data_IF_710848282366
#
_entry.id   IF_710848282366
#
_cell.length_a   1.000
_cell.length_b   1.000
_cell.length_c   1.000
_cell.angle_alpha   90.00
_cell.angle_beta   90.00
_cell.angle_gamma   90.00
#
_symmetry.space_group_name_H-M   'P 1'
#
loop_
_entity.id
_entity.type
_entity.pdbx_description
1 polymer ?
#
# COMPACT_ATOMS: atom_id res chain seq x y z
N UNK A 1 -1.95 -14.00 21.65
CA UNK A 1 -1.35 -12.82 21.10
C UNK A 1 -2.37 -11.70 21.32
N UNK A 2 -1.85 -10.36 21.65
CA UNK A 2 -2.51 -9.33 21.59
C UNK A 2 -1.93 -8.46 20.03
N UNK A 3 -2.90 -7.93 19.62
CA UNK A 3 -2.61 -7.20 18.25
C UNK A 3 -3.16 -5.92 18.61
N UNK A 4 -2.12 -4.79 18.25
CA UNK A 4 -3.30 -3.46 18.29
C UNK A 4 -3.47 -3.01 16.63
N UNK A 5 -5.09 -2.73 16.46
CA UNK A 5 -5.53 -2.01 15.02
C UNK A 5 -5.96 -0.85 15.24
N UNK A 6 -6.16 -0.42 13.61
CA UNK A 6 -6.47 0.99 13.35
C UNK A 6 -7.61 0.51 13.43
N UNK A 7 -8.67 2.29 14.20
CA UNK A 7 -10.12 1.54 13.80
C UNK A 7 -10.76 1.62 12.65
N UNK A 8 -10.07 1.92 11.43
CA UNK A 8 -10.63 1.44 10.49
C UNK A 8 -11.21 -0.12 10.06
N UNK A 9 -9.62 -1.41 11.05
CA UNK A 9 -9.72 -2.35 10.62
C UNK A 9 -10.90 -2.86 11.79
N UNK A 10 -10.67 -2.57 13.24
CA UNK A 10 -11.48 -2.84 14.49
C UNK A 10 -12.89 -2.83 13.96
N UNK A 11 -13.62 -2.10 13.30
CA UNK A 11 -14.91 -1.76 13.04
C UNK A 11 -15.43 -2.62 11.60
N UNK A 12 -14.47 -3.28 11.35
CA UNK A 12 -14.20 -4.85 10.35
C UNK A 12 -14.28 -5.98 10.84
N UNK A 13 -13.78 -5.87 11.67
CA UNK A 13 -13.84 -7.29 12.38
C UNK A 13 -14.82 -8.15 12.29
N UNK A 14 -14.36 -9.80 12.77
CA UNK A 14 -16.03 -10.25 12.18
C UNK A 14 -16.20 -10.35 13.68
N UNK A 15 -17.35 -11.23 14.12
CA UNK A 15 -17.84 -11.07 15.76
C UNK A 15 -16.94 -12.67 16.71
N UNK A 16 -16.49 -12.31 17.75
CA UNK A 16 -16.30 -13.18 18.81
C UNK A 16 -16.76 -14.57 18.43
N UNK A 17 -15.35 -15.27 17.89
CA UNK A 17 -15.52 -16.63 18.11
C UNK A 17 -15.31 -17.06 15.92
N UNK A 18 -15.32 -15.94 15.34
CA UNK A 18 -15.14 -16.27 14.13
C UNK A 18 -13.59 -16.34 13.85
N UNK A 19 -13.23 -16.65 12.24
CA UNK A 19 -12.05 -16.55 12.16
C UNK A 19 -11.59 -15.39 11.88
N UNK A 20 -10.53 -14.56 11.78
CA UNK A 20 -10.17 -13.62 11.21
C UNK A 20 -8.89 -13.59 10.64
N UNK A 21 -8.34 -12.90 9.48
CA UNK A 21 -6.86 -12.89 8.53
C UNK A 21 -6.27 -11.25 9.04
N UNK A 22 -5.52 -11.29 9.79
CA UNK A 22 -4.45 -9.80 9.51
C UNK A 22 -3.73 -9.48 9.06
N UNK A 23 -2.80 -9.37 8.13
CA UNK A 23 -1.48 -8.71 8.20
C UNK A 23 -0.87 -7.95 8.94
N UNK A 24 -0.14 -8.58 9.12
CA UNK A 24 0.74 -8.01 10.64
C UNK A 24 2.34 -7.46 10.58
N UNK A 25 2.50 -6.76 11.13
CA UNK A 25 3.76 -5.77 11.64
C UNK A 25 4.50 -6.18 13.01
N UNK A 26 5.27 -6.64 12.88
CA UNK A 26 6.11 -6.56 14.52
C UNK A 26 7.30 -5.69 15.00
N UNK A 27 6.79 -5.27 15.35
CA UNK A 27 8.00 -4.03 16.52
C UNK A 27 8.84 -4.62 17.38
N UNK A 28 10.04 -4.85 17.39
CA UNK A 28 10.50 -5.55 18.44
C UNK A 28 11.37 -4.21 19.11
N UNK A 29 11.09 -4.20 20.38
CA UNK A 29 12.13 -3.14 20.98
C UNK A 29 12.54 -4.32 22.63
N UNK A 30 13.79 -3.58 22.89
CA UNK A 30 14.68 -4.00 24.15
C UNK A 30 13.56 -4.86 25.14
N UNK A 31 12.24 -3.99 25.26
CA UNK A 31 11.51 -3.93 26.67
C UNK A 31 10.07 -5.12 25.97
N UNK A 32 10.07 -4.90 24.88
CA UNK A 32 8.41 -5.53 24.32
C UNK A 32 8.52 -5.90 22.78
N UNK A 33 7.82 -6.46 22.59
CA UNK A 33 7.48 -7.01 20.92
C UNK A 33 5.84 -6.63 20.75
N UNK A 34 5.71 -5.52 19.71
CA UNK A 34 4.71 -4.71 19.70
C UNK A 34 3.97 -5.69 18.35
N UNK A 35 2.67 -5.97 18.65
CA UNK A 35 2.16 -6.72 16.94
C UNK A 35 0.84 -5.90 16.38
N UNK A 36 1.50 -4.94 15.44
CA UNK A 36 0.15 -4.17 14.83
C UNK A 36 -0.21 -4.77 13.67
N UNK A 37 -1.95 -4.65 13.50
CA UNK A 37 -2.74 -5.55 12.80
C UNK A 37 -3.69 -4.89 11.90
N UNK A 38 -3.77 -4.98 10.33
CA UNK A 38 -4.15 -4.10 9.07
C UNK A 38 -5.37 -5.19 8.61
N UNK A 39 -6.26 -4.81 8.30
CA UNK A 39 -6.97 -5.79 6.92
C UNK A 39 -6.21 -5.65 5.86
N UNK A 40 -5.76 -4.86 5.14
CA UNK A 40 -5.38 -4.51 3.71
C UNK A 40 -3.36 -4.70 4.05
N UNK A 41 -2.94 -4.84 3.21
CA UNK A 41 -1.32 -4.74 2.79
C UNK A 41 -1.24 -3.35 2.23
N UNK A 42 -2.03 -1.92 2.05
CA UNK A 42 -2.05 -1.37 1.80
C UNK A 42 -1.86 0.03 3.42
N UNK A 43 -2.52 -0.72 3.96
CA UNK A 43 -3.26 -0.25 5.46
C UNK A 43 -1.28 -0.34 5.76
N UNK A 44 -0.72 -2.04 6.21
CA UNK A 44 0.51 -2.00 6.17
C UNK A 44 1.34 -1.20 5.69
N UNK A 45 1.56 -1.06 4.36
CA UNK A 45 2.70 -0.57 4.05
C UNK A 45 2.62 1.46 4.51
N UNK A 46 1.23 1.76 4.24
CA UNK A 46 1.36 2.81 4.94
C UNK A 46 1.60 3.65 6.39
N UNK A 47 0.87 2.42 7.76
CA UNK A 47 2.33 2.51 8.36
C UNK A 47 3.35 2.22 8.58
N UNK A 48 4.60 1.45 7.82
CA UNK A 48 5.32 1.22 7.69
C UNK A 48 5.98 2.37 6.96
N UNK A 49 5.45 3.29 6.18
CA UNK A 49 5.93 4.71 5.83
C UNK A 49 5.96 5.46 6.63
N UNK A 50 4.83 5.74 7.66
CA UNK A 50 4.92 6.39 8.48
C UNK A 50 5.55 6.24 9.71
N UNK A 51 6.35 5.24 10.38
CA UNK A 51 7.30 4.63 10.90
C UNK A 51 8.49 5.20 10.91
N UNK A 52 8.94 5.32 9.30
CA UNK A 52 9.86 6.15 8.96
C UNK A 52 10.15 7.54 8.81
N UNK A 53 9.25 8.40 9.50
CA UNK A 53 9.03 9.89 9.21
C UNK A 53 9.78 10.31 11.15
N UNK A 54 10.54 10.88 11.15
CA UNK A 54 11.05 11.09 12.57
C UNK A 54 10.52 12.00 13.53
N UNK A 55 9.86 11.45 14.51
CA UNK A 55 8.70 12.15 15.59
C UNK A 55 7.13 11.03 15.18
N UNK A 56 6.91 10.15 14.59
CA UNK A 56 6.26 9.64 14.21
C UNK A 56 6.74 8.06 14.73
N UNK A 57 6.29 7.69 15.54
CA UNK A 57 6.30 6.44 16.63
C UNK A 57 4.82 5.57 15.68
N UNK A 58 4.82 4.35 16.30
CA UNK A 58 4.03 3.17 16.02
C UNK A 58 2.64 3.52 16.51
N UNK A 59 2.54 4.50 17.38
CA UNK A 59 1.33 4.62 18.47
C UNK A 59 0.50 6.10 17.67
N UNK A 60 1.48 6.69 17.26
CA UNK A 60 0.55 7.78 16.58
C UNK A 60 0.52 7.83 14.60
N UNK A 61 1.43 6.46 14.04
CA UNK A 61 1.39 6.07 13.12
C UNK A 61 -0.61 5.25 13.19
N UNK A 62 -0.60 4.32 14.08
CA UNK A 62 -2.17 3.73 14.46
C UNK A 62 -3.16 4.95 14.38
N UNK A 63 -2.70 6.14 14.56
CA UNK A 63 -3.81 7.43 15.07
C UNK A 63 -4.09 7.65 13.89
N UNK A 64 -2.96 8.09 12.86
CA UNK A 64 -2.86 8.07 11.63
C UNK A 64 -4.47 7.66 10.76
N UNK A 65 -3.94 6.29 10.54
CA UNK A 65 -4.44 5.34 10.00
C UNK A 65 -6.18 4.74 10.76
N UNK A 66 -6.31 5.45 11.93
CA UNK A 66 -7.21 5.76 12.76
C UNK A 66 -8.37 6.38 12.34
N UNK A 67 -7.69 7.53 12.00
CA UNK A 67 -8.71 9.00 11.43
C UNK A 67 -8.64 9.37 10.03
N UNK A 68 -7.81 8.28 9.39
CA UNK A 68 -8.04 8.61 7.88
C UNK A 68 -7.50 7.53 6.98
N UNK A 69 -8.55 7.23 6.17
CA UNK A 69 -8.19 6.12 5.22
C UNK A 69 -6.93 6.01 4.36
N UNK A 70 -6.39 5.13 3.97
CA UNK A 70 -5.33 5.30 3.23
C UNK A 70 -5.41 5.88 2.27
N UNK A 71 -6.21 6.39 1.48
CA UNK A 71 -6.92 6.89 0.33
C UNK A 71 -7.14 8.63 0.62
N UNK A 72 -7.89 8.93 1.96
CA UNK A 72 -7.80 9.90 2.33
C UNK A 72 -6.13 10.92 2.93
N UNK A 73 -5.81 9.83 3.63
CA UNK A 73 -4.28 10.16 3.96
C UNK A 73 -3.28 10.40 2.52
N UNK A 74 -3.32 9.98 1.37
CA UNK A 74 -3.00 10.24 -0.13
C UNK A 74 -3.42 11.42 -0.43
N UNK A 75 -4.64 11.62 -0.31
CA UNK A 75 -5.47 12.70 -0.96
C UNK A 75 -4.52 14.09 0.27
N UNK A 76 -4.60 13.48 1.11
CA UNK A 76 -4.22 15.01 1.85
C UNK A 76 -2.62 15.23 1.67
N UNK A 77 -1.94 14.57 1.28
CA UNK A 77 -0.85 14.34 0.77
C UNK A 77 -0.62 15.27 -0.37
N UNK A 78 -0.91 14.77 -1.18
CA UNK A 78 -1.45 15.68 -2.71
C UNK A 78 -1.96 17.00 -2.51
N UNK A 79 -2.94 16.97 -1.84
CA UNK A 79 -3.28 18.55 -1.53
C UNK A 79 -2.62 19.50 -0.43
N UNK A 80 -1.15 18.81 -0.39
CA UNK A 80 -0.60 19.13 1.22
C UNK A 80 -1.68 20.12 2.31
N UNK A 81 -2.59 19.08 2.61
CA UNK A 81 -3.28 19.46 3.58
C UNK A 81 -2.80 19.37 5.16
N UNK A 82 -2.46 20.38 5.74
CA UNK A 82 -1.76 19.99 6.70
C UNK A 82 -3.03 20.10 8.16
N UNK A 83 -4.07 20.89 7.81
CA UNK A 83 -4.70 21.26 8.96
C UNK A 83 -5.90 19.97 8.90
N UNK A 84 -5.96 18.96 7.99
CA UNK A 84 -6.62 17.73 8.58
C UNK A 84 -5.59 16.67 9.04
N UNK A 85 -4.44 16.81 9.16
CA UNK A 85 -3.27 16.06 9.75
C UNK A 85 -2.91 16.57 11.25
N UNK A 86 -3.21 17.84 11.41
CA UNK A 86 -3.10 18.51 12.64
C UNK A 86 -4.21 18.14 13.50
N UNK A 87 -5.82 17.35 13.33
CA UNK A 87 -6.74 16.89 13.80
C UNK A 87 -6.35 15.84 14.64
N UNK A 88 -5.36 15.13 14.06
CA UNK A 88 -4.96 13.97 14.80
C UNK A 88 -4.81 13.96 15.85
N UNK A 89 -4.88 13.02 16.60
CA UNK A 89 -4.17 13.70 18.43
C UNK A 89 -2.83 12.54 17.98
N UNK A 90 -1.80 13.40 18.34
CA UNK A 90 -0.70 13.60 18.73
C UNK A 90 0.28 14.13 17.58
N UNK A 91 -0.09 14.71 16.56
CA UNK A 91 0.34 15.25 15.20
C UNK A 91 0.10 16.69 15.57
N UNK A 92 1.25 17.65 15.72
CA UNK A 92 1.24 18.67 15.91
C UNK A 92 1.75 19.61 14.18
N UNK A 93 1.83 20.57 14.14
CA UNK A 93 2.28 21.91 12.90
C UNK A 93 3.06 20.94 12.27
N UNK A 94 4.50 21.32 13.17
CA UNK A 94 5.53 20.53 12.79
C UNK A 94 5.56 18.87 12.13
N UNK A 95 5.16 18.46 12.78
CA UNK A 95 5.01 16.92 12.58
C UNK A 95 3.97 16.35 11.54
N UNK A 96 2.92 17.47 11.04
CA UNK A 96 1.87 16.95 9.85
C UNK A 96 2.66 17.91 8.91
N UNK A 97 3.17 19.35 8.38
CA UNK A 97 4.94 19.60 7.57
C UNK A 97 5.18 18.67 7.04
N UNK A 98 6.37 18.33 8.16
CA UNK A 98 7.43 16.93 7.97
C UNK A 98 6.77 15.86 7.20
N UNK A 99 5.46 15.12 7.37
CA UNK A 99 4.72 14.07 7.18
C UNK A 99 4.34 14.49 5.39
N UNK A 100 3.96 15.41 4.95
CA UNK A 100 3.37 15.53 3.76
C UNK A 100 4.93 15.79 3.18
N UNK A 101 5.95 16.63 3.22
CA UNK A 101 6.89 16.52 2.81
C UNK A 101 7.61 14.74 2.52
N UNK A 102 8.06 14.38 3.24
CA UNK A 102 8.19 12.78 3.28
C UNK A 102 7.84 11.49 2.99
N UNK A 103 5.93 11.85 2.76
CA UNK A 103 5.01 11.13 2.35
C UNK A 103 5.30 11.40 1.05
N UNK A 104 5.12 12.56 0.57
CA UNK A 104 5.11 12.94 -0.96
C UNK A 104 5.73 12.11 -2.11
N UNK A 105 4.65 10.93 -2.77
CA UNK A 105 5.19 10.00 -3.65
C UNK A 105 5.49 8.46 -3.13
N UNK A 106 5.16 8.52 -1.83
CA UNK A 106 5.72 6.94 -1.31
C UNK A 106 4.46 6.14 -0.87
N UNK A 107 3.42 6.93 -1.32
CA UNK A 107 2.10 6.34 -0.91
C UNK A 107 1.73 5.86 -2.60
N UNK A 108 1.50 4.41 -2.91
CA UNK A 108 0.63 3.82 -4.00
C UNK A 108 -0.78 4.40 -3.98
N UNK A 109 -0.98 5.48 -5.29
CA UNK A 109 -1.81 6.20 -5.50
C UNK A 109 -2.48 4.72 -6.16
N UNK A 110 -1.99 3.52 -6.72
CA UNK A 110 -2.57 2.96 -7.41
C UNK A 110 -2.94 1.64 -7.46
N UNK A 111 -4.22 1.38 -7.20
CA UNK A 111 -4.70 0.44 -6.96
C UNK A 111 -5.02 -0.54 -5.70
N UNK A 112 -6.68 0.05 -5.13
CA UNK A 112 -7.43 -0.59 -4.26
C UNK A 112 -7.63 -1.85 -4.87
N UNK A 113 -6.96 -2.85 -4.86
CA UNK A 113 -7.18 -4.15 -4.99
C UNK A 113 -7.68 -4.71 -3.84
N UNK A 114 -9.11 -4.49 -3.30
CA UNK A 114 -9.87 -5.20 -2.78
C UNK A 114 -9.55 -6.34 -2.55
N UNK A 115 -8.44 -6.80 -1.44
CA UNK A 115 -8.74 -8.63 -1.26
C UNK A 115 -9.13 -8.09 0.08
N UNK A 116 -10.34 -8.48 -0.27
CA UNK A 116 -11.75 -8.70 0.82
C UNK A 116 -12.70 -10.00 0.47
N UNK A 117 -12.36 -10.55 1.50
CA UNK A 117 -13.46 -11.96 2.12
C UNK A 117 -13.53 -12.57 1.14
N UNK A 118 -13.58 -14.12 1.68
CA UNK A 118 -13.74 -15.56 0.85
C UNK A 118 -15.25 -14.77 0.49
N UNK A 119 -15.33 -15.40 -1.00
CA UNK A 119 -16.43 -15.50 -1.71
C UNK A 119 -15.44 -15.13 -3.26
N UNK A 120 -16.19 -16.29 -4.21
CA UNK A 120 -15.34 -16.56 -5.60
C UNK A 120 -16.61 -15.57 -6.44
N UNK A 121 -16.53 -14.40 -6.45
CA UNK A 121 -16.75 -13.35 -7.71
C UNK A 121 -15.77 -13.08 -8.88
N UNK A 122 -16.66 -13.62 -9.87
CA UNK A 122 -16.50 -13.42 -11.18
C UNK A 122 -14.96 -12.32 -11.50
N UNK A 123 -13.86 -12.46 -11.94
CA UNK A 123 -12.92 -11.75 -12.30
C UNK A 123 -12.77 -10.67 -12.98
N UNK A 124 -12.96 -9.01 -12.78
CA UNK A 124 -12.82 -8.27 -13.10
C UNK A 124 -11.78 -8.09 -14.04
N UNK A 125 -11.72 -7.73 -15.17
CA UNK A 125 -10.58 -7.97 -16.43
C UNK A 125 -9.31 -7.39 -15.83
N UNK A 126 -8.41 -8.46 -15.58
CA UNK A 126 -6.84 -7.59 -15.20
C UNK A 126 -6.66 -7.14 -16.15
N UNK A 127 -5.89 -5.75 -15.76
CA UNK A 127 -5.30 -5.10 -16.88
C UNK A 127 -3.59 -5.64 -17.04
N UNK A 128 -3.44 -6.66 -17.22
CA UNK A 128 -2.38 -7.59 -17.85
C UNK A 128 -1.45 -6.57 -18.09
N UNK A 129 -1.62 -5.73 -18.94
CA UNK A 129 -1.16 -5.05 -19.86
C UNK A 129 -0.14 -3.99 -18.53
N UNK A 130 -0.76 -3.60 -17.42
CA UNK A 130 -0.40 -2.85 -16.62
C UNK A 130 0.62 -3.97 -15.85
N UNK A 131 0.41 -4.80 -15.24
CA UNK A 131 1.19 -6.02 -14.42
C UNK A 131 2.57 -6.58 -15.35
N UNK A 132 2.28 -6.40 -16.48
CA UNK A 132 3.44 -6.73 -17.55
C UNK A 132 4.78 -5.37 -17.19
N UNK A 133 4.06 -4.21 -17.97
CA UNK A 133 4.72 -2.90 -17.44
C UNK A 133 5.57 -3.09 -16.35
N UNK A 134 5.03 -3.22 -15.30
CA UNK A 134 5.32 -3.14 -13.93
C UNK A 134 6.09 -4.20 -13.63
N UNK A 135 6.11 -5.61 -13.87
CA UNK A 135 7.21 -6.31 -14.02
C UNK A 135 8.58 -5.69 -15.24
N UNK A 136 8.50 -5.06 -15.76
CA UNK A 136 9.33 -5.43 -16.78
C UNK A 136 10.72 -4.20 -16.00
N UNK A 137 9.79 -2.76 -15.13
CA UNK A 137 10.32 -1.89 -14.77
C UNK A 137 10.85 -2.27 -13.40
N UNK A 138 10.30 -3.08 -12.62
CA UNK A 138 10.86 -3.70 -11.41
C UNK A 138 11.91 -4.81 -12.28
N UNK A 139 12.53 -5.25 -13.59
CA UNK A 139 13.42 -5.97 -13.63
C UNK A 139 15.06 -4.90 -14.16
N UNK A 140 14.20 -3.57 -14.30
CA UNK A 140 15.33 -2.63 -14.70
C UNK A 140 15.11 -2.28 -15.80
N UNK A 141 14.06 -2.32 -16.93
CA UNK A 141 14.37 -1.83 -17.97
C UNK A 141 13.59 -0.59 -17.93
N UNK A 142 14.02 0.25 -18.78
CA UNK A 142 13.51 1.58 -19.10
C UNK A 142 11.73 1.39 -19.49
N UNK A 143 10.96 2.18 -18.84
CA UNK A 143 9.68 2.18 -19.24
C UNK A 143 9.18 2.49 -20.51
N UNK A 144 9.87 3.56 -20.89
CA UNK A 144 10.10 3.36 -22.80
C UNK A 144 10.07 2.19 -23.43
N UNK A 145 11.32 1.73 -23.16
CA UNK A 145 12.00 0.07 -23.42
C UNK A 145 10.46 -0.68 -23.17
N UNK A 146 10.32 -1.06 -22.49
CA UNK A 146 8.85 -2.09 -21.89
C UNK A 146 7.56 -1.52 -22.13
N UNK A 147 7.58 -0.49 -22.71
CA UNK A 147 6.21 -0.23 -23.25
C UNK A 147 6.67 -0.41 -24.69
N UNK A 148 7.49 -0.39 -25.31
CA UNK A 148 7.50 -0.67 -26.92
C UNK A 148 7.73 -1.70 -27.61
N UNK A 149 7.94 -2.66 -26.27
CA UNK A 149 8.34 -4.45 -26.14
C UNK A 149 6.85 -4.55 -25.93
N UNK A 150 5.79 -3.72 -24.93
CA UNK A 150 4.37 -4.06 -25.13
C UNK A 150 3.65 -4.20 -26.25
N UNK A 151 3.71 -3.07 -26.92
CA UNK A 151 2.86 -2.94 -28.75
C UNK A 151 2.92 -3.93 -29.31
N UNK A 152 4.20 -4.98 -29.24
CA UNK A 152 4.35 -6.31 -29.91
C UNK A 152 3.59 -7.48 -29.61
N UNK A 153 2.80 -7.28 -28.13
CA UNK A 153 2.43 -7.83 -27.87
C UNK A 153 1.19 -8.41 -28.05
N UNK A 154 0.13 -9.58 -28.56
CA UNK A 154 -1.35 -9.71 -28.34
C UNK A 154 -2.13 -8.95 -26.84
N UNK A 155 -2.88 -8.18 -27.32
CA UNK A 155 -3.99 -8.00 -26.52
C UNK A 155 -4.45 -8.67 -25.26
N UNK A 156 -4.63 -10.05 -25.33
CA UNK A 156 -5.00 -10.79 -24.62
C UNK A 156 -4.12 -11.96 -23.56
N UNK A 157 -2.78 -11.68 -23.48
CA UNK A 157 -1.84 -12.30 -23.04
C UNK A 157 -1.29 -12.51 -22.12
N UNK A 158 -1.80 -13.74 -21.35
CA UNK A 158 -1.69 -13.59 -19.59
C UNK A 158 -0.20 -12.99 -19.36
N UNK A 159 -0.50 -12.91 -17.94
CA UNK A 159 0.81 -12.23 -17.49
C UNK A 159 2.61 -12.42 -17.52
N UNK A 160 2.05 -13.99 -17.08
CA UNK A 160 3.55 -14.44 -17.53
C UNK A 160 3.98 -14.96 -18.39
N UNK A 161 3.20 -14.89 -19.64
CA UNK A 161 3.44 -15.30 -21.02
C UNK A 161 3.98 -13.78 -21.69
N UNK A 162 3.33 -13.02 -21.43
CA UNK A 162 3.47 -11.42 -21.86
C UNK A 162 4.99 -11.45 -21.21
N UNK A 163 5.29 -10.96 -19.98
CA UNK A 163 6.15 -10.57 -19.19
C UNK A 163 7.94 -11.45 -20.06
N UNK A 164 7.86 -13.09 -20.59
CA UNK A 164 8.51 -14.16 -21.01
C UNK A 164 8.82 -13.44 -22.76
N UNK A 165 7.99 -12.42 -23.26
CA UNK A 165 7.57 -12.28 -24.52
C UNK A 165 8.28 -11.32 -24.54
N UNK A 166 8.29 -10.48 -23.58
CA UNK A 166 8.77 -8.70 -23.57
C UNK A 166 10.21 -9.23 -23.26
N UNK A 167 10.47 -9.94 -22.37
CA UNK A 167 12.04 -9.89 -22.56
C UNK A 167 12.74 -10.54 -23.50
N UNK A 168 12.12 -11.32 -24.44
CA UNK A 168 13.09 -11.97 -25.38
C UNK A 168 12.55 -10.87 -26.39
N UNK A 169 11.95 -9.82 -26.73
CA UNK A 169 11.67 -8.61 -27.69
C UNK A 169 13.06 -7.92 -27.00
N UNK A 170 13.35 -7.55 -25.60
CA UNK A 170 14.02 -6.92 -25.20
C UNK A 170 15.76 -7.17 -25.38
N UNK A 171 15.81 -8.55 -25.28
CA UNK A 171 16.82 -9.38 -25.27
C UNK A 171 17.63 -9.31 -26.68
N UNK A 172 16.98 -8.82 -27.69
CA UNK A 172 16.54 -9.17 -29.12
C UNK A 172 17.11 -7.40 -30.06
N UNK A 173 17.15 -6.65 -29.39
CA UNK A 173 17.52 -5.03 -29.74
C UNK A 173 18.27 -4.81 -28.78
#
# INVERSE_FOLDING_TARGET
YEVEVPMSTFYHLPNLGEPVMLVTHLVVRDDAHLLFGFLTEAERVAFRQLLKISGIGARIALAVLSGLSVEELARAIAQQDSGRLTKIPGIGKKTAERLLLEMKGKLPMSGITKIGAGGAAPAAPHDATGDILHALIALGYHEREARAAMQQLPPDIEVAAGIRAALKLLAKA
#
